data_IF_872035304999
#
_entry.id   IF_872035304999
#
_cell.length_a   1.000
_cell.length_b   1.000
_cell.length_c   1.000
_cell.angle_alpha   90.00
_cell.angle_beta   90.00
_cell.angle_gamma   90.00
#
_symmetry.space_group_name_H-M   'P 1'
#
loop_
_entity.id
_entity.type
_entity.pdbx_description
1 polymer ?
#
# COMPACT_ATOMS: atom_id res chain seq x y z
N UNK A 1 -15.53 59.79 -38.83
CA UNK A 1 -16.47 59.07 -39.92
C UNK A 1 -15.10 57.90 -40.73
N UNK A 2 -15.73 56.72 -41.48
CA UNK A 2 -15.10 55.37 -42.23
C UNK A 2 -14.10 56.30 -43.08
N UNK A 3 -13.19 55.06 -43.38
CA UNK A 3 -13.23 54.29 -44.57
C UNK A 3 -12.02 52.98 -44.04
N UNK A 4 -12.49 51.79 -44.27
CA UNK A 4 -11.61 50.56 -44.46
C UNK A 4 -11.98 50.29 -45.40
N UNK A 5 -10.68 49.54 -46.25
CA UNK A 5 -10.64 48.08 -46.59
C UNK A 5 -9.22 47.94 -46.41
N UNK A 6 -8.83 46.46 -46.29
CA UNK A 6 -8.80 45.35 -47.28
C UNK A 6 -8.50 44.31 -46.47
N UNK A 7 -9.05 43.05 -46.28
CA UNK A 7 -9.24 42.02 -46.62
C UNK A 7 -7.73 40.92 -46.83
N UNK A 8 -7.91 39.75 -45.88
CA UNK A 8 -8.72 38.96 -46.63
C UNK A 8 -8.32 37.44 -45.52
N UNK A 9 -9.61 37.20 -45.30
CA UNK A 9 -9.86 35.66 -44.40
C UNK A 9 -8.86 34.61 -43.87
N UNK A 10 -9.10 34.31 -42.94
CA UNK A 10 -9.92 32.88 -42.59
C UNK A 10 -9.34 31.84 -42.66
N UNK A 11 -8.68 31.27 -40.96
CA UNK A 11 -9.26 29.96 -41.11
C UNK A 11 -8.38 29.79 -39.63
N UNK A 12 -9.14 29.87 -38.62
CA UNK A 12 -10.12 28.89 -37.73
C UNK A 12 -9.31 27.67 -37.79
N UNK A 13 -8.69 27.73 -36.67
CA UNK A 13 -9.59 27.13 -35.14
C UNK A 13 -9.33 25.66 -34.82
N UNK A 14 -9.10 25.27 -33.86
CA UNK A 14 -9.42 23.98 -33.21
C UNK A 14 -8.08 22.99 -32.60
N UNK A 15 -7.53 22.83 -31.42
CA UNK A 15 -8.33 22.96 -30.49
C UNK A 15 -8.12 21.96 -29.41
N UNK A 16 -7.38 22.08 -28.46
CA UNK A 16 -6.87 21.67 -27.29
C UNK A 16 -8.25 20.20 -26.53
N UNK A 17 -7.97 18.95 -26.67
CA UNK A 17 -8.54 18.15 -24.90
C UNK A 17 -7.92 17.08 -25.30
N UNK A 18 -6.75 16.57 -24.40
CA UNK A 18 -7.13 16.01 -23.24
C UNK A 18 -7.36 14.14 -23.38
N UNK A 19 -6.76 13.65 -21.91
CA UNK A 19 -6.50 12.31 -22.07
C UNK A 19 -8.01 11.80 -21.68
N UNK A 20 -8.07 10.56 -21.62
CA UNK A 20 -8.95 9.77 -20.87
C UNK A 20 -8.43 8.19 -20.80
N UNK A 21 -8.05 7.55 -19.92
CA UNK A 21 -7.60 6.37 -19.26
C UNK A 21 -9.11 5.41 -19.19
N UNK A 22 -8.87 4.27 -18.99
CA UNK A 22 -10.12 3.88 -18.62
C UNK A 22 -10.96 2.30 -19.31
N UNK A 23 -10.41 1.29 -19.41
CA UNK A 23 -11.33 0.19 -19.76
C UNK A 23 -12.31 -0.02 -18.02
N UNK A 24 -13.53 -0.50 -18.28
CA UNK A 24 -14.00 -2.13 -18.33
C UNK A 24 -15.42 -2.80 -18.87
N UNK A 25 -14.48 -3.77 -19.01
CA UNK A 25 -15.69 -4.93 -18.63
C UNK A 25 -17.00 -4.84 -19.05
N UNK A 26 -17.45 -6.10 -19.71
CA UNK A 26 -18.77 -7.14 -19.79
C UNK A 26 -19.68 -7.03 -20.34
N UNK A 27 -20.59 -8.01 -21.23
CA UNK A 27 -21.63 -8.13 -21.33
C UNK A 27 -22.60 -7.64 -21.99
N UNK A 28 -23.51 -8.58 -23.16
CA UNK A 28 -23.97 -9.77 -23.33
C UNK A 28 -25.09 -9.74 -24.70
N UNK A 29 -24.77 -11.25 -25.50
CA UNK A 29 -25.76 -11.74 -26.32
C UNK A 29 -26.70 -10.99 -27.65
N UNK A 30 -26.73 -11.55 -28.57
CA UNK A 30 -27.04 -13.02 -29.07
C UNK A 30 -27.49 -12.46 -30.62
N UNK A 31 -26.18 -12.88 -31.57
CA UNK A 31 -27.20 -13.36 -32.87
C UNK A 31 -25.66 -14.40 -33.83
N UNK A 32 -25.98 -15.17 -33.65
CA UNK A 32 -25.27 -16.20 -34.65
C UNK A 32 -25.51 -16.26 -36.02
N UNK A 33 -24.73 -16.67 -37.10
CA UNK A 33 -24.19 -18.02 -37.23
C UNK A 33 -22.42 -17.97 -37.39
N UNK A 34 -22.12 -18.51 -36.88
CA UNK A 34 -21.20 -20.23 -38.15
C UNK A 34 -20.69 -19.68 -39.02
N UNK A 35 -19.29 -19.64 -38.98
CA UNK A 35 -18.67 -19.93 -40.01
C UNK A 35 -17.03 -20.18 -39.21
N UNK A 36 -16.33 -21.02 -39.19
CA UNK A 36 -15.44 -21.89 -38.78
C UNK A 36 -14.28 -22.26 -40.48
N UNK A 37 -13.54 -20.82 -40.28
CA UNK A 37 -12.65 -20.85 -41.30
C UNK A 37 -11.86 -21.89 -40.91
N UNK A 38 -12.09 -23.28 -41.36
CA UNK A 38 -11.22 -24.42 -41.10
C UNK A 38 -10.18 -24.42 -42.16
N UNK A 39 -8.97 -24.30 -41.27
CA UNK A 39 -7.88 -24.63 -42.14
C UNK A 39 -7.95 -25.64 -43.48
N UNK A 40 -8.07 -24.86 -44.96
CA UNK A 40 -7.99 -25.55 -45.80
C UNK A 40 -7.02 -25.24 -46.38
N UNK A 41 -6.03 -25.49 -46.58
CA UNK A 41 -4.88 -25.89 -47.56
C UNK A 41 -5.12 -26.65 -48.57
N UNK A 42 -5.52 -25.43 -49.55
CA UNK A 42 -6.22 -25.79 -51.26
C UNK A 42 -4.48 -25.42 -51.46
N UNK A 43 -4.02 -26.05 -51.84
CA UNK A 43 -2.44 -26.57 -53.03
C UNK A 43 -3.33 -26.87 -54.23
N UNK A 44 -4.12 -25.72 -54.92
CA UNK A 44 -4.30 -25.54 -55.91
C UNK A 44 -3.03 -25.22 -57.06
N UNK A 45 -1.90 -26.12 -57.30
CA UNK A 45 -1.31 -25.77 -58.80
C UNK A 45 -1.96 -24.98 -59.65
N UNK A 46 -1.68 -24.07 -59.66
CA UNK A 46 -2.02 -22.88 -60.83
C UNK A 46 -0.97 -24.06 -62.02
N UNK A 47 -1.61 -24.50 -63.04
CA UNK A 47 -1.04 -26.05 -63.77
C UNK A 47 -0.62 -24.53 -64.99
N UNK A 48 0.87 -25.19 -65.54
CA UNK A 48 1.48 -24.76 -66.87
C UNK A 48 0.08 -24.49 -67.52
N UNK A 49 0.39 -23.11 -67.75
CA UNK A 49 -0.31 -22.68 -69.43
C UNK A 49 1.29 -23.11 -70.19
N UNK A 50 0.83 -24.27 -70.80
CA UNK A 50 1.61 -24.93 -72.29
C UNK A 50 2.26 -23.77 -72.70
N UNK A 51 3.62 -23.78 -72.50
CA UNK A 51 4.61 -23.91 -73.98
C UNK A 51 5.02 -24.63 -74.64
N UNK A 52 4.31 -24.57 -76.05
CA UNK A 52 5.18 -26.08 -77.15
C UNK A 52 6.79 -25.97 -76.50
N UNK A 53 6.62 -27.51 -76.93
CA UNK A 53 7.47 -28.07 -76.61
C UNK A 53 8.76 -27.44 -77.98
N UNK A 54 9.54 -26.35 -77.97
CA UNK A 54 10.74 -25.89 -77.91
C UNK A 54 11.46 -27.25 -78.02
N UNK A 55 11.75 -28.47 -78.73
CA UNK A 55 12.96 -28.62 -79.56
C UNK A 55 14.35 -28.28 -78.33
N UNK A 56 14.70 -29.78 -78.14
CA UNK A 56 15.69 -29.87 -77.54
C UNK A 56 16.50 -29.20 -79.17
N UNK A 57 17.10 -27.74 -78.93
CA UNK A 57 18.25 -26.99 -79.65
C UNK A 57 19.19 -26.96 -78.90
N UNK A 58 20.45 -27.79 -79.08
CA UNK A 58 21.86 -27.58 -78.67
C UNK A 58 21.97 -26.12 -79.45
N UNK A 59 21.04 -24.97 -78.94
CA UNK A 59 21.42 -23.58 -79.48
C UNK A 59 22.49 -23.41 -78.82
N UNK A 60 23.74 -23.19 -79.66
CA UNK A 60 24.93 -22.58 -79.51
C UNK A 60 24.22 -21.08 -79.23
N UNK A 61 24.17 -21.29 -77.93
CA UNK A 61 23.80 -19.58 -76.77
C UNK A 61 24.59 -18.84 -77.46
N UNK A 62 24.94 -17.50 -78.39
CA UNK A 62 25.39 -16.93 -78.70
C UNK A 62 26.62 -16.24 -77.33
N UNK A 63 28.14 -16.32 -78.05
CA UNK A 63 28.57 -15.61 -76.67
C UNK A 63 28.49 -14.48 -76.62
N UNK A 64 27.65 -13.58 -76.98
CA UNK A 64 26.91 -12.12 -76.37
C UNK A 64 25.80 -12.77 -75.51
N UNK A 65 25.06 -13.46 -75.58
CA UNK A 65 23.97 -13.87 -75.02
C UNK A 65 24.13 -14.66 -73.62
N UNK A 66 25.04 -15.32 -73.50
CA UNK A 66 25.76 -16.13 -72.56
C UNK A 66 26.56 -15.14 -71.26
N UNK A 67 27.12 -14.20 -72.34
CA UNK A 67 27.73 -13.38 -71.97
C UNK A 67 26.67 -12.29 -71.07
N UNK A 68 25.71 -11.69 -71.77
CA UNK A 68 24.46 -11.15 -70.88
C UNK A 68 23.74 -12.13 -69.84
N UNK A 69 23.64 -13.25 -70.31
CA UNK A 69 22.91 -14.06 -68.69
C UNK A 69 24.14 -14.18 -68.01
N UNK A 70 25.39 -14.29 -67.64
CA UNK A 70 26.12 -14.67 -67.06
C UNK A 70 26.21 -13.08 -65.89
N UNK A 71 26.53 -12.45 -67.04
CA UNK A 71 25.98 -10.62 -66.08
C UNK A 71 25.20 -10.69 -65.34
N UNK A 72 23.76 -10.91 -65.77
CA UNK A 72 22.55 -10.48 -65.42
C UNK A 72 22.66 -11.87 -63.76
N UNK A 73 22.92 -12.71 -63.73
CA UNK A 73 23.45 -14.04 -62.59
C UNK A 73 24.02 -13.63 -61.77
N UNK A 74 25.26 -12.79 -61.86
CA UNK A 74 26.47 -12.41 -61.33
C UNK A 74 25.44 -10.93 -60.68
N UNK A 75 25.28 -10.34 -61.28
CA UNK A 75 24.41 -8.96 -60.73
C UNK A 75 23.04 -9.57 -59.94
N UNK A 76 22.25 -10.31 -59.78
CA UNK A 76 21.31 -11.28 -59.23
C UNK A 76 22.24 -11.13 -57.91
N UNK A 77 23.08 -12.18 -58.37
CA UNK A 77 24.02 -12.72 -56.86
C UNK A 77 24.83 -11.63 -56.01
N UNK A 78 25.51 -10.64 -56.61
CA UNK A 78 26.05 -9.48 -55.67
C UNK A 78 24.54 -9.04 -55.06
N UNK A 79 23.95 -8.46 -55.92
CA UNK A 79 23.00 -8.02 -55.42
C UNK A 79 22.31 -8.68 -54.06
N UNK A 80 21.90 -9.61 -54.20
CA UNK A 80 21.75 -10.71 -52.56
C UNK A 80 22.59 -10.66 -51.64
N UNK A 81 23.96 -10.96 -52.18
CA UNK A 81 24.45 -11.26 -50.85
C UNK A 81 25.41 -9.65 -50.42
N UNK A 82 24.98 -8.69 -51.18
CA UNK A 82 25.03 -6.89 -50.60
C UNK A 82 24.00 -6.87 -49.74
N UNK A 83 22.82 -7.11 -50.34
CA UNK A 83 21.40 -6.30 -49.86
C UNK A 83 21.43 -7.51 -48.14
N UNK A 84 22.21 -8.76 -47.97
CA UNK A 84 22.24 -9.99 -46.47
C UNK A 84 22.78 -9.10 -46.03
N UNK A 85 24.38 -8.66 -46.36
CA UNK A 85 25.54 -7.96 -45.58
C UNK A 85 25.21 -6.71 -44.82
N UNK A 86 24.40 -5.66 -45.91
CA UNK A 86 23.80 -4.74 -44.87
C UNK A 86 22.68 -5.44 -44.56
N UNK A 87 22.20 -6.32 -44.56
CA UNK A 87 20.74 -6.34 -43.48
C UNK A 87 21.05 -6.72 -42.22
N UNK A 88 22.09 -7.11 -42.17
CA UNK A 88 23.12 -8.54 -41.02
C UNK A 88 23.49 -7.10 -40.12
N UNK A 89 23.95 -6.26 -40.97
CA UNK A 89 24.72 -4.68 -40.33
C UNK A 89 23.48 -4.17 -39.71
N UNK A 90 22.57 -3.99 -40.39
CA UNK A 90 21.27 -3.25 -39.42
C UNK A 90 20.22 -4.13 -38.24
N UNK A 91 21.00 -4.98 -38.29
CA UNK A 91 20.74 -5.77 -37.59
C UNK A 91 19.18 -6.16 -37.45
N UNK A 92 18.68 -6.41 -38.46
CA UNK A 92 17.20 -6.87 -38.71
C UNK A 92 17.16 -8.28 -38.90
N UNK A 93 18.19 -8.65 -39.37
CA UNK A 93 18.20 -10.38 -39.67
C UNK A 93 19.53 -10.89 -38.32
N UNK A 94 18.63 -11.77 -37.35
CA UNK A 94 20.05 -12.39 -36.45
C UNK A 94 21.46 -13.27 -37.18
N UNK A 95 22.31 -12.48 -36.99
CA UNK A 95 23.72 -13.36 -37.43
C UNK A 95 23.51 -14.71 -37.17
N UNK A 96 23.44 -15.81 -38.36
CA UNK A 96 23.25 -16.80 -38.37
C UNK A 96 24.50 -17.57 -37.59
N UNK A 97 25.50 -17.26 -37.99
CA UNK A 97 26.90 -17.93 -37.70
C UNK A 97 28.25 -17.13 -36.77
N UNK A 98 27.95 -16.67 -35.22
CA UNK A 98 28.66 -15.53 -34.38
C UNK A 98 29.94 -15.95 -34.62
N UNK A 99 30.66 -16.79 -35.62
CA UNK A 99 32.22 -17.09 -34.92
C UNK A 99 32.71 -17.09 -36.62
N UNK A 100 32.10 -16.91 -37.67
CA UNK A 100 32.55 -16.63 -39.27
C UNK A 100 32.64 -15.38 -39.86
N UNK A 101 31.74 -14.42 -39.72
CA UNK A 101 31.15 -13.47 -39.63
C UNK A 101 32.16 -12.49 -38.53
N UNK A 102 32.88 -11.73 -38.88
CA UNK A 102 33.07 -10.81 -37.73
C UNK A 102 31.95 -9.66 -37.89
N UNK A 103 31.64 -9.55 -36.82
CA UNK A 103 30.43 -8.60 -36.41
C UNK A 103 31.31 -7.51 -36.36
N UNK A 104 30.22 -6.31 -36.86
CA UNK A 104 31.02 -4.56 -36.95
C UNK A 104 31.27 -4.51 -35.31
N UNK A 105 32.62 -3.95 -35.60
CA UNK A 105 33.48 -3.32 -34.02
C UNK A 105 32.09 -2.89 -32.98
N UNK A 106 32.13 -3.46 -32.01
CA UNK A 106 31.18 -2.73 -31.43
C UNK A 106 31.61 -1.47 -30.76
N UNK A 107 30.39 -0.57 -30.64
CA UNK A 107 30.88 0.98 -30.86
C UNK A 107 31.31 1.19 -29.29
N UNK A 108 32.22 1.83 -29.08
CA UNK A 108 32.86 1.96 -27.72
C UNK A 108 31.88 2.12 -26.56
N UNK A 109 32.07 1.72 -25.80
CA UNK A 109 31.10 1.61 -24.47
C UNK A 109 30.95 2.80 -23.85
N UNK A 110 30.01 3.27 -23.80
CA UNK A 110 29.33 4.65 -23.74
C UNK A 110 30.32 4.64 -22.02
N UNK A 111 31.42 5.70 -21.76
CA UNK A 111 31.81 5.90 -20.53
C UNK A 111 31.28 5.59 -19.46
N UNK A 112 31.63 4.93 -18.63
CA UNK A 112 30.20 4.24 -17.50
C UNK A 112 29.98 5.25 -16.85
N UNK A 113 28.24 5.64 -16.32
CA UNK A 113 28.19 6.81 -15.97
C UNK A 113 29.06 7.24 -14.36
N UNK A 114 29.81 8.25 -13.66
CA UNK A 114 30.18 8.45 -12.59
C UNK A 114 29.34 7.64 -11.59
N UNK A 115 30.16 6.75 -10.79
CA UNK A 115 29.88 6.46 -10.01
C UNK A 115 28.77 6.85 -9.00
N UNK A 116 27.91 6.74 -8.69
CA UNK A 116 26.91 7.29 -8.05
C UNK A 116 27.62 8.07 -6.34
N UNK A 117 27.32 9.44 -6.29
CA UNK A 117 28.27 9.60 -5.17
C UNK A 117 27.83 9.28 -4.15
N UNK A 118 28.75 8.68 -2.64
CA UNK A 118 28.40 7.76 -1.69
C UNK A 118 27.15 8.86 -1.42
N UNK A 119 26.25 7.71 -1.28
CA UNK A 119 24.82 8.31 -0.53
C UNK A 119 25.20 8.81 0.57
N UNK A 120 24.74 9.86 1.16
CA UNK A 120 25.05 10.59 2.62
C UNK A 120 24.64 9.68 3.58
N UNK A 121 25.88 9.46 4.65
CA UNK A 121 25.27 7.95 5.66
C UNK A 121 24.42 9.00 6.49
N UNK A 122 23.72 8.73 6.66
CA UNK A 122 22.58 8.63 7.50
C UNK A 122 22.96 9.44 8.72
N UNK A 123 22.38 10.85 8.86
CA UNK A 123 22.89 11.27 10.20
C UNK A 123 22.59 10.98 11.46
N UNK A 124 22.92 10.47 12.49
CA UNK A 124 22.37 9.97 13.46
C UNK A 124 21.60 10.14 13.89
N UNK A 125 20.68 9.61 14.56
CA UNK A 125 19.32 10.00 15.03
C UNK A 125 19.37 10.82 16.14
N UNK A 126 18.75 11.69 16.29
CA UNK A 126 18.46 12.55 17.29
C UNK A 126 18.60 12.00 18.90
N UNK A 127 19.55 12.39 19.68
CA UNK A 127 19.24 11.60 20.77
C UNK A 127 18.31 11.73 21.41
N UNK A 128 17.24 10.62 22.12
CA UNK A 128 16.14 10.51 22.55
C UNK A 128 16.34 11.48 23.61
N UNK A 129 14.88 12.53 23.16
CA UNK A 129 14.97 13.69 24.45
C UNK A 129 14.93 13.22 25.94
N UNK A 130 15.55 13.65 26.46
CA UNK A 130 15.32 13.51 28.30
C UNK A 130 13.82 13.19 28.29
N UNK A 131 13.55 12.43 29.42
CA UNK A 131 12.00 12.45 29.72
C UNK A 131 11.42 12.90 30.73
N UNK A 132 10.55 14.38 30.50
CA UNK A 132 9.71 15.11 30.93
C UNK A 132 10.15 14.77 32.61
N UNK A 133 10.67 15.91 33.48
CA UNK A 133 11.01 15.21 34.97
C UNK A 133 9.42 15.28 35.21
N UNK A 134 9.00 14.07 36.32
CA UNK A 134 8.27 13.63 37.25
C UNK A 134 7.62 15.51 37.60
N UNK A 135 6.18 15.50 36.97
CA UNK A 135 5.78 16.72 37.72
C UNK A 135 5.45 16.28 38.99
N UNK A 136 5.56 16.99 40.36
CA UNK A 136 4.99 17.07 41.55
C UNK A 136 3.72 16.46 42.13
N UNK A 137 3.40 15.89 42.37
CA UNK A 137 2.71 14.74 42.70
C UNK A 137 1.69 16.49 44.03
N UNK A 138 0.43 16.41 43.61
CA UNK A 138 -0.94 17.23 44.09
C UNK A 138 -0.58 17.34 45.94
N UNK A 139 -0.12 18.38 46.78
CA UNK A 139 -0.40 17.82 48.03
C UNK A 139 -1.28 17.06 48.59
N UNK A 140 -0.88 16.73 49.48
CA UNK A 140 -2.11 15.29 50.32
C UNK A 140 -3.10 16.24 50.43
N UNK A 141 -4.52 15.62 50.96
CA UNK A 141 -5.69 16.76 50.90
C UNK A 141 -6.04 16.69 52.71
N UNK A 142 -5.77 17.69 53.14
CA UNK A 142 -5.83 18.16 54.34
C UNK A 142 -6.80 16.93 55.13
N UNK A 143 -6.22 16.60 56.26
CA UNK A 143 -6.78 15.57 57.07
C UNK A 143 -8.20 16.23 57.78
N UNK A 144 -9.08 15.14 57.49
CA UNK A 144 -10.61 14.97 57.49
C UNK A 144 -10.35 15.91 59.56
N UNK A 145 -11.96 17.08 59.37
CA UNK A 145 -11.90 17.09 61.16
C UNK A 145 -12.20 15.96 62.01
N UNK A 146 -11.58 15.99 62.94
CA UNK A 146 -12.25 14.64 64.03
C UNK A 146 -13.43 15.07 64.61
N UNK A 147 -14.12 14.00 65.05
CA UNK A 147 -15.40 14.40 65.59
C UNK A 147 -14.75 14.81 67.07
N UNK A 148 -16.58 15.81 67.03
CA UNK A 148 -16.03 16.26 68.52
C UNK A 148 -15.92 15.46 69.74
N UNK A 149 -15.79 15.68 71.03
CA UNK A 149 -15.71 15.01 71.55
C UNK A 149 -17.07 14.70 72.30
N UNK A 150 -17.42 13.05 72.85
CA UNK A 150 -18.38 13.14 73.24
C UNK A 150 -18.47 13.61 74.86
N UNK A 151 -20.13 14.26 75.11
CA UNK A 151 -20.01 14.56 76.17
C UNK A 151 -19.68 13.85 76.99
N UNK A 152 -18.76 14.18 78.40
CA UNK A 152 -18.73 13.48 79.54
C UNK A 152 -19.68 12.88 80.64
N UNK A 153 -19.60 11.76 81.05
CA UNK A 153 -20.67 11.01 81.37
C UNK A 153 -20.88 12.12 82.59
N UNK A 154 -21.96 12.94 83.33
CA UNK A 154 -22.40 13.61 84.17
C UNK A 154 -22.60 12.72 85.45
N UNK A 155 -21.82 13.14 86.71
CA UNK A 155 -21.54 12.82 87.86
C UNK A 155 -22.86 12.11 88.76
N UNK A 156 -23.81 11.86 87.98
CA UNK A 156 -25.11 11.35 88.78
C UNK A 156 -24.54 10.38 89.97
N UNK A 157 -25.06 10.46 91.07
CA UNK A 157 -24.67 9.21 92.30
C UNK A 157 -25.90 8.42 92.39
N UNK A 158 -26.19 6.99 92.23
CA UNK A 158 -27.28 6.58 92.98
C UNK A 158 -26.58 5.53 94.13
N UNK A 159 -27.68 5.58 95.49
CA UNK A 159 -27.47 4.64 96.29
C UNK A 159 -27.46 3.57 96.67
N UNK A 160 -28.53 3.01 95.54
CA UNK A 160 -28.83 1.76 95.04
C UNK A 160 -29.24 1.41 93.99
N UNK A 161 -29.86 0.19 93.63
CA UNK A 161 -31.06 -0.48 92.51
C UNK A 161 -32.28 0.39 92.70
N UNK A 162 -32.65 0.47 93.90
CA UNK A 162 -33.59 1.16 94.02
C UNK A 162 -34.01 2.91 93.61
N UNK A 163 -33.11 3.50 93.57
CA UNK A 163 -32.62 4.97 93.48
C UNK A 163 -32.65 4.59 92.09
N UNK A 164 -32.21 4.10 90.66
CA UNK A 164 -31.34 3.77 90.06
C UNK A 164 -32.98 3.66 88.87
N UNK A 165 -34.05 2.18 89.75
CA UNK A 165 -35.30 2.52 89.26
C UNK A 165 -36.18 3.44 89.61
N UNK A 166 -36.28 4.18 90.28
CA UNK A 166 -37.10 5.02 91.08
C UNK A 166 -36.95 6.57 90.31
N UNK A 167 -35.22 6.52 89.35
CA UNK A 167 -35.18 8.20 89.05
C UNK A 167 -35.21 7.38 87.21
N UNK A 168 -34.85 6.81 86.53
CA UNK A 168 -34.50 6.01 85.65
C UNK A 168 -35.51 5.11 85.11
N UNK A 169 -36.10 4.24 85.77
CA UNK A 169 -36.89 3.30 84.97
C UNK A 169 -36.63 2.00 84.76
N UNK A 170 -35.55 1.87 84.71
CA UNK A 170 -34.82 0.75 83.74
C UNK A 170 -33.57 0.53 84.80
N UNK A 171 -32.97 -0.94 84.09
CA UNK A 171 -31.29 -1.03 84.38
C UNK A 171 -30.42 -0.27 84.15
N UNK A 172 -29.12 -0.06 84.38
CA UNK A 172 -28.42 0.95 83.69
C UNK A 172 -26.75 0.77 83.45
N UNK A 173 -27.15 1.12 82.29
CA UNK A 173 -25.65 0.22 81.62
C UNK A 173 -24.39 1.23 82.10
N UNK A 174 -22.87 0.58 81.71
CA UNK A 174 -22.12 1.06 81.31
C UNK A 174 -21.61 2.19 80.03
N UNK A 175 -21.69 3.21 80.78
CA UNK A 175 -21.37 4.74 80.38
C UNK A 175 -23.04 5.43 80.31
N UNK A 176 -23.62 4.79 80.99
CA UNK A 176 -24.70 5.94 81.56
C UNK A 176 -24.32 6.96 82.51
N UNK A 177 -25.22 8.37 82.91
CA UNK A 177 -24.46 9.07 84.03
C UNK A 177 -24.69 8.28 85.62
N UNK A 178 -24.05 7.88 86.43
CA UNK A 178 -23.97 7.36 87.41
C UNK A 178 -24.20 5.84 87.37
N UNK A 179 -23.66 5.39 86.09
CA UNK A 179 -23.22 3.59 86.48
C UNK A 179 -22.05 3.65 87.29
N UNK A 180 -21.85 2.69 88.31
CA UNK A 180 -20.66 2.39 88.96
C UNK A 180 -20.75 0.93 89.33
N UNK A 181 -19.42 0.32 89.05
CA UNK A 181 -19.68 -1.51 89.38
C UNK A 181 -20.42 -1.79 91.13
N UNK A 182 -20.43 -1.02 92.14
CA UNK A 182 -21.03 -1.00 92.84
C UNK A 182 -22.80 -1.71 92.62
N UNK A 183 -23.14 -1.23 91.63
CA UNK A 183 -24.78 -1.52 90.88
C UNK A 183 -25.00 -2.60 89.78
N UNK A 184 -23.52 -3.15 89.96
CA UNK A 184 -23.04 -4.16 88.43
C UNK A 184 -22.61 -5.19 89.74
N UNK A 185 -23.35 -6.04 89.69
CA UNK A 185 -23.13 -7.26 91.23
C UNK A 185 -22.23 -8.48 90.43
N UNK A 186 -22.41 -8.58 89.22
CA UNK A 186 -22.20 -9.47 88.23
C UNK A 186 -20.74 -9.18 86.97
N UNK A 187 -20.66 -7.64 87.14
CA UNK A 187 -19.93 -6.56 86.56
C UNK A 187 -19.85 -7.16 84.66
N UNK A 188 -21.13 -7.44 84.74
CA UNK A 188 -21.38 -7.60 82.56
C UNK A 188 -21.66 -6.15 82.05
N UNK A 189 -21.73 -4.89 82.72
CA UNK A 189 -21.90 -3.83 82.21
C UNK A 189 -23.39 -3.42 82.15
N UNK A 190 -24.09 -3.97 83.09
CA UNK A 190 -25.80 -4.03 82.99
C UNK A 190 -25.65 -3.71 84.65
N UNK A 191 -26.09 -2.56 84.97
CA UNK A 191 -26.29 -2.48 86.91
C UNK A 191 -27.67 -2.71 86.82
N UNK A 192 -28.46 -3.35 88.06
CA UNK A 192 -29.52 -3.18 88.68
C UNK A 192 -31.00 -3.77 87.41
N UNK A 193 -30.06 -5.04 86.46
CA UNK A 193 -31.23 -6.17 86.07
C UNK A 193 -32.32 -6.35 86.34
N UNK A 194 -32.30 -6.50 88.33
CA UNK A 194 -33.44 -7.27 88.98
C UNK A 194 -33.80 -5.94 89.40
N UNK A 195 -35.39 -5.89 89.38
CA UNK A 195 -36.21 -4.80 89.60
C UNK A 195 -36.12 -5.11 91.03
N UNK A 196 -35.98 -4.05 92.19
CA UNK A 196 -36.39 -4.58 93.46
C UNK A 196 -38.03 -4.40 93.37
N UNK A 197 -38.37 -5.67 94.43
CA UNK A 197 -39.91 -5.50 94.91
C UNK A 197 -40.13 -4.19 96.13
#
# INVERSE_FOLDING_TARGET
MKTVPIILTCALTLGAVQAQAAAPETSVADTLPTTTISTTTDVRAAATTGTKPAKETEEELAPEVIAAIVVSVVGVVAAALGAGYWAIQQRIIPNPLPGIIPGPPEPPAPPAPPAPAPEPKPAPAPAPEPAPAPVPAPPAPAPAPQPAPKPAPSERYYSNCRDVWNTIGRPIHRGDPGYRSGLDRDGDGVGCEKRPR
#
